data_IF_843615364421
#
_entry.id   IF_843615364421
#
_cell.length_a   1.000
_cell.length_b   1.000
_cell.length_c   1.000
_cell.angle_alpha   90.00
_cell.angle_beta   90.00
_cell.angle_gamma   90.00
#
_symmetry.space_group_name_H-M   'P 1'
#
loop_
_entity.id
_entity.type
_entity.pdbx_description
1 polymer ?
#
# COMPACT_ATOMS: atom_id res chain seq x y z
N UNK A 1 10.08 0.81 -6.38
CA UNK A 1 9.09 0.24 -5.98
C UNK A 1 9.78 -1.55 -6.28
N UNK A 2 10.23 -2.26 -5.82
CA UNK A 2 10.52 -3.41 -6.36
C UNK A 2 9.49 -4.65 -5.86
N UNK A 3 8.53 -4.41 -6.83
CA UNK A 3 7.61 -5.65 -7.09
C UNK A 3 7.90 -6.79 -7.69
N UNK A 4 9.21 -7.06 -8.14
CA UNK A 4 9.39 -8.37 -9.01
C UNK A 4 9.82 -9.33 -7.71
N UNK A 5 10.34 -8.88 -6.39
CA UNK A 5 10.55 -9.62 -5.43
C UNK A 5 9.07 -10.47 -4.70
N UNK A 6 8.29 -9.49 -4.48
CA UNK A 6 6.96 -10.47 -3.77
C UNK A 6 6.18 -11.38 -4.63
N UNK A 7 6.03 -10.77 -6.43
CA UNK A 7 5.93 -11.83 -7.39
C UNK A 7 6.71 -13.08 -7.41
N UNK A 8 7.78 -13.08 -7.10
CA UNK A 8 8.32 -14.17 -7.18
C UNK A 8 8.44 -15.13 -6.19
N UNK A 9 8.44 -14.35 -4.61
CA UNK A 9 7.71 -14.71 -3.38
C UNK A 9 6.37 -15.36 -3.35
N UNK A 10 5.49 -15.16 -4.22
CA UNK A 10 4.25 -15.53 -4.18
C UNK A 10 3.61 -14.58 -2.71
N UNK A 11 3.73 -13.77 -2.52
CA UNK A 11 3.39 -12.73 -1.24
C UNK A 11 2.48 -11.87 -1.50
N UNK A 12 1.29 -12.10 -0.87
CA UNK A 12 -0.24 -10.37 -1.14
C UNK A 12 0.53 -9.44 -1.09
N UNK A 13 0.57 -8.54 -1.53
CA UNK A 13 1.37 -7.05 -1.33
C UNK A 13 -0.03 -6.07 -2.13
N UNK A 14 -0.03 -5.11 -1.27
CA UNK A 14 -1.11 -3.79 -1.72
C UNK A 14 0.10 -2.49 -1.87
N UNK A 15 -0.69 -1.58 -2.54
CA UNK A 15 0.30 0.05 -2.85
C UNK A 15 -0.95 1.01 -2.26
N UNK A 16 -0.71 1.90 -2.19
CA UNK A 16 -1.45 2.74 -1.41
C UNK A 16 -0.97 3.72 -1.39
N UNK A 17 -1.76 5.01 -1.93
CA UNK A 17 -0.91 6.11 -2.28
C UNK A 17 -0.63 6.76 -0.65
N UNK A 18 0.72 7.53 -0.75
CA UNK A 18 1.62 7.94 0.29
C UNK A 18 1.83 9.45 0.32
N UNK A 19 1.21 10.26 -0.93
CA UNK A 19 1.37 11.63 -0.71
C UNK A 19 1.96 11.91 -1.93
N UNK A 20 2.80 13.29 -2.29
CA UNK A 20 2.83 14.01 -3.91
C UNK A 20 4.31 14.45 -2.84
N UNK A 21 5.40 14.34 -4.02
CA UNK A 21 6.33 14.50 -4.02
C UNK A 21 6.86 15.78 -5.10
N UNK A 22 6.53 16.79 -4.64
CA UNK A 22 6.14 18.37 -5.60
C UNK A 22 4.93 17.82 -6.64
N UNK A 23 5.24 17.47 -7.62
CA UNK A 23 3.90 17.38 -8.74
C UNK A 23 3.86 16.03 -8.80
N UNK A 24 4.34 14.69 -8.57
CA UNK A 24 4.30 13.37 -8.64
C UNK A 24 3.68 12.28 -7.27
N UNK A 25 2.68 11.46 -7.83
CA UNK A 25 2.35 10.83 -6.61
C UNK A 25 3.17 9.74 -6.26
N UNK A 26 3.29 9.62 -5.11
CA UNK A 26 3.84 8.73 -4.32
C UNK A 26 3.06 7.54 -3.79
N UNK A 27 3.39 6.34 -4.15
CA UNK A 27 2.99 5.25 -3.62
C UNK A 27 3.87 4.31 -2.31
N UNK A 28 3.14 3.56 -1.46
CA UNK A 28 3.18 3.37 -0.35
C UNK A 28 2.98 1.52 -0.99
N UNK A 29 3.95 0.58 -0.90
CA UNK A 29 3.83 -0.73 -0.99
C UNK A 29 4.09 -1.57 0.46
N UNK A 30 3.18 -1.87 0.75
CA UNK A 30 2.82 -3.21 1.63
C UNK A 30 3.19 -4.29 1.51
N UNK A 31 3.83 -5.56 1.86
CA UNK A 31 3.86 -6.82 1.48
C UNK A 31 3.96 -7.39 2.81
N UNK A 32 2.73 -8.24 2.73
CA UNK A 32 2.00 -9.39 4.11
C UNK A 32 2.58 -10.31 3.98
N UNK A 33 2.53 -11.27 4.83
CA UNK A 33 2.46 -12.67 5.03
C UNK A 33 1.63 -13.31 3.93
N UNK A 34 2.50 -14.80 3.80
CA UNK A 34 1.31 -15.79 2.78
C UNK A 34 -0.02 -15.87 3.41
N UNK A 35 -0.96 -15.70 2.91
CA UNK A 35 -2.41 -15.72 3.14
C UNK A 35 -2.90 -14.80 3.50
N UNK A 36 -2.16 -13.49 4.20
CA UNK A 36 -3.18 -12.42 5.09
C UNK A 36 -2.89 -11.40 4.81
N UNK A 37 -3.85 -11.45 3.47
CA UNK A 37 -4.52 -10.54 2.99
C UNK A 37 -5.59 -9.47 3.74
N UNK A 38 -6.24 -10.27 4.71
CA UNK A 38 -6.94 -9.40 5.70
C UNK A 38 -6.79 -8.36 6.45
N UNK A 39 -5.19 -8.49 7.17
CA UNK A 39 -4.40 -7.69 7.90
C UNK A 39 -3.45 -6.96 6.83
N UNK A 40 -2.89 -7.26 5.56
CA UNK A 40 -2.62 -5.79 5.20
C UNK A 40 -4.05 -5.52 4.33
N UNK A 41 -5.47 -5.42 3.85
CA UNK A 41 -6.48 -4.65 4.12
C UNK A 41 -6.91 -3.49 5.26
N UNK A 42 -6.86 -3.90 6.39
CA UNK A 42 -6.77 -3.29 7.88
C UNK A 42 -5.68 -2.06 8.11
N UNK A 43 -4.46 -2.63 7.45
CA UNK A 43 -3.30 -1.96 7.83
C UNK A 43 -3.52 -0.56 7.00
N UNK A 44 -4.08 -0.85 5.58
CA UNK A 44 -4.42 -0.24 4.55
C UNK A 44 -5.56 1.11 4.81
N UNK A 45 -6.12 0.10 5.05
CA UNK A 45 -7.97 1.09 5.17
C UNK A 45 -7.55 2.03 6.79
N UNK A 46 -7.07 1.23 7.74
CA UNK A 46 -6.28 2.47 8.95
C UNK A 46 -5.63 3.51 7.97
N UNK A 47 -4.56 3.19 7.39
CA UNK A 47 -3.59 4.10 6.48
C UNK A 47 -4.50 5.43 5.89
N UNK A 48 -5.33 4.88 5.37
CA UNK A 48 -6.38 5.73 4.34
C UNK A 48 -6.97 6.44 5.61
N UNK A 49 -7.63 6.12 6.48
CA UNK A 49 -8.77 7.25 7.19
C UNK A 49 -7.64 8.23 8.17
N UNK A 50 -6.59 8.02 8.85
CA UNK A 50 -5.50 8.76 9.27
C UNK A 50 -4.61 9.56 8.39
N UNK A 51 -4.33 9.21 7.41
CA UNK A 51 -3.75 10.33 6.03
C UNK A 51 -4.74 11.32 5.57
N UNK A 52 -5.85 11.18 5.59
CA UNK A 52 -7.01 12.12 5.21
C UNK A 52 -6.83 11.76 3.97
N UNK A 53 -6.19 11.10 2.92
CA UNK A 53 -5.80 10.60 1.53
C UNK A 53 -7.22 10.78 0.68
N UNK A 54 -8.77 10.35 1.06
CA UNK A 54 -9.97 10.28 0.94
C UNK A 54 -10.77 11.57 1.03
N UNK A 55 -9.82 12.65 1.54
CA UNK A 55 -10.07 14.38 0.76
C UNK A 55 -9.69 14.49 -0.09
N UNK A 56 -8.69 14.22 -1.08
CA UNK A 56 -8.05 14.93 -1.97
C UNK A 56 -9.10 14.36 -3.47
N UNK A 57 -9.61 13.73 -3.24
CA UNK A 57 -10.67 13.51 -4.68
C UNK A 57 -11.81 14.36 -4.13
#
# INVERSE_FOLDING_TARGET
IETVAVNLAGLPAISIPAGFIGSLPVGLQLIGDHFDEATLLRISYAYENESGFNKWF
#
